data_IF_957218212203
#
_entry.id   IF_957218212203
#
_cell.length_a   1.000
_cell.length_b   1.000
_cell.length_c   1.000
_cell.angle_alpha   90.00
_cell.angle_beta   90.00
_cell.angle_gamma   90.00
#
_symmetry.space_group_name_H-M   'P 1'
#
loop_
_entity.id
_entity.type
_entity.pdbx_description
1 polymer ?
#
# COMPACT_ATOMS: atom_id res chain seq x y z
N UNK A 1 -4.33 5.90 19.97
CA UNK A 1 -4.23 5.64 18.74
C UNK A 1 -2.74 5.94 18.61
N UNK A 2 -1.47 5.29 17.55
CA UNK A 2 -0.34 5.61 17.51
C UNK A 2 -0.11 6.81 17.22
N UNK A 3 1.34 6.94 18.03
CA UNK A 3 1.71 8.45 17.64
C UNK A 3 2.45 8.40 16.42
N UNK A 4 2.19 7.88 15.46
CA UNK A 4 2.45 8.15 13.88
C UNK A 4 2.14 9.00 13.07
N UNK A 5 2.35 9.78 12.23
CA UNK A 5 1.56 10.49 11.27
C UNK A 5 1.20 9.54 10.33
N UNK A 6 0.27 9.33 9.81
CA UNK A 6 -0.37 9.12 8.69
C UNK A 6 -1.00 9.82 7.42
N UNK A 7 -0.96 9.01 6.42
CA UNK A 7 -1.38 9.64 5.48
C UNK A 7 -2.44 8.43 4.59
N UNK A 8 -4.02 9.03 3.95
CA UNK A 8 -4.74 8.01 3.62
C UNK A 8 -4.93 8.94 2.26
N UNK A 9 -4.72 8.16 1.07
CA UNK A 9 -5.07 8.20 -0.18
C UNK A 9 -6.28 9.40 -0.16
N UNK A 10 -6.77 10.13 -1.59
CA UNK A 10 -7.95 10.02 -1.99
C UNK A 10 -8.45 8.86 -2.07
N UNK A 11 -9.94 9.02 -2.92
CA UNK A 11 -10.60 7.78 -3.33
C UNK A 11 -10.03 7.82 -4.98
N UNK A 12 -9.64 6.28 -5.62
CA UNK A 12 -9.19 6.75 -6.65
C UNK A 12 -9.98 5.45 -6.91
N UNK A 13 -10.33 5.31 -8.18
CA UNK A 13 -10.98 4.06 -9.20
C UNK A 13 -10.07 3.87 -10.53
N UNK A 14 -8.62 4.79 -10.59
CA UNK A 14 -7.48 4.16 -11.56
C UNK A 14 -6.21 3.73 -10.67
N UNK A 15 -5.75 2.81 -11.37
CA UNK A 15 -4.50 2.89 -10.68
C UNK A 15 -3.23 3.95 -10.63
N UNK A 16 -3.38 4.35 -11.77
CA UNK A 16 -2.29 5.32 -12.04
C UNK A 16 -2.83 6.33 -10.90
N UNK A 17 -3.81 6.71 -11.15
CA UNK A 17 -4.14 8.35 -9.88
C UNK A 17 -3.95 7.18 -8.29
N UNK A 18 -4.14 6.05 -7.89
CA UNK A 18 -3.60 5.64 -6.38
C UNK A 18 -2.32 5.17 -6.52
N UNK A 19 -1.39 5.24 -7.67
CA UNK A 19 -0.16 5.31 -7.47
C UNK A 19 0.91 6.60 -7.53
N UNK A 20 -0.06 7.62 -8.56
CA UNK A 20 0.44 9.09 -8.11
C UNK A 20 0.04 9.58 -6.19
N UNK A 21 -0.88 9.64 -5.73
CA UNK A 21 -1.67 9.79 -4.47
C UNK A 21 -0.82 9.28 -3.11
N UNK A 22 -0.56 7.61 -3.45
CA UNK A 22 1.02 7.08 -2.26
C UNK A 22 1.93 8.16 -2.34
N UNK A 23 2.43 7.78 -3.86
CA UNK A 23 3.48 8.75 -3.87
C UNK A 23 3.45 10.34 -3.21
N UNK A 24 2.41 10.85 -3.78
CA UNK A 24 1.93 12.41 -2.92
C UNK A 24 2.01 12.19 -1.78
N UNK A 25 1.74 11.19 -0.93
CA UNK A 25 1.72 11.47 0.32
C UNK A 25 3.13 10.87 0.76
N UNK A 26 4.00 10.32 0.07
CA UNK A 26 5.65 10.32 0.38
C UNK A 26 5.93 11.66 0.24
N UNK A 27 5.78 12.36 -0.76
CA UNK A 27 6.32 14.18 -1.39
C UNK A 27 5.80 14.80 0.25
N UNK A 28 4.62 14.91 0.59
CA UNK A 28 4.20 15.55 1.68
C UNK A 28 4.64 15.47 2.89
N UNK A 29 5.07 13.63 3.32
CA UNK A 29 5.70 13.49 4.43
C UNK A 29 6.73 14.28 4.01
N UNK A 30 7.74 13.69 3.62
CA UNK A 30 9.11 14.59 3.14
C UNK A 30 9.39 15.98 3.58
N UNK A 31 8.44 17.06 2.61
CA UNK A 31 8.46 17.83 2.75
C UNK A 31 8.16 18.72 4.76
N UNK A 32 7.39 17.80 5.24
CA UNK A 32 6.75 17.94 6.49
C UNK A 32 7.77 17.44 7.59
N UNK A 33 8.84 16.60 7.36
CA UNK A 33 9.90 16.16 8.28
C UNK A 33 11.07 17.60 7.74
N UNK A 34 11.30 17.94 6.68
CA UNK A 34 12.48 18.97 5.82
C UNK A 34 12.00 20.38 6.87
N UNK A 35 10.30 20.60 6.90
CA UNK A 35 10.11 21.99 7.31
C UNK A 35 10.30 21.58 8.79
N UNK A 36 10.03 20.64 9.40
CA UNK A 36 10.23 20.32 10.52
C UNK A 36 12.15 20.44 11.01
N UNK A 37 12.59 20.18 10.39
CA UNK A 37 14.15 19.63 10.55
C UNK A 37 14.65 20.93 10.68
N UNK A 38 14.00 22.29 9.60
CA UNK A 38 14.42 23.51 9.55
C UNK A 38 14.00 24.43 10.74
N UNK A 39 12.75 24.02 11.14
CA UNK A 39 12.68 24.72 12.55
C UNK A 39 13.12 24.56 14.03
N UNK A 40 14.01 23.01 13.94
CA UNK A 40 14.59 22.74 14.32
C UNK A 40 15.96 23.12 14.56
N UNK A 41 16.26 23.84 13.53
CA UNK A 41 18.35 24.01 13.26
C UNK A 41 17.86 25.25 13.69
N UNK A 42 16.69 26.29 13.28
CA UNK A 42 16.59 27.58 13.63
C UNK A 42 16.10 27.96 15.26
N UNK A 43 15.57 26.96 15.80
CA UNK A 43 15.50 26.85 17.31
C UNK A 43 16.63 26.11 18.30
N UNK A 44 17.89 26.26 17.59
CA UNK A 44 19.15 25.44 18.17
C UNK A 44 19.02 24.12 18.45
N UNK A 45 17.79 23.32 18.68
CA UNK A 45 17.78 21.67 19.15
C UNK A 45 18.03 20.97 18.42
N UNK A 46 19.39 20.31 18.93
CA UNK A 46 20.22 19.66 18.15
C UNK A 46 19.64 18.23 17.64
N UNK A 47 19.67 17.62 16.42
CA UNK A 47 19.14 16.10 16.05
C UNK A 47 18.57 16.34 14.34
N UNK A 48 17.90 15.33 14.17
CA UNK A 48 17.23 15.27 12.42
C UNK A 48 16.16 14.35 12.85
N UNK A 49 15.14 14.66 12.44
CA UNK A 49 13.94 13.66 12.44
C UNK A 49 14.05 13.18 10.68
N UNK A 50 13.86 11.67 11.24
CA UNK A 50 13.96 10.91 10.04
C UNK A 50 12.13 10.41 10.17
N UNK A 51 11.97 10.47 8.69
CA UNK A 51 10.35 9.51 8.41
C UNK A 51 10.52 8.46 7.54
N UNK A 52 9.97 7.58 7.85
CA UNK A 52 10.39 5.48 7.31
C UNK A 52 9.26 5.66 6.66
N UNK A 53 8.87 5.45 5.40
CA UNK A 53 7.86 4.70 4.82
C UNK A 53 8.15 3.01 4.78
N UNK A 54 7.95 2.91 6.21
CA UNK A 54 8.29 0.90 6.65
C UNK A 54 7.19 0.56 7.35
N UNK A 55 7.19 -0.47 8.18
CA UNK A 55 6.34 -1.28 9.04
C UNK A 55 7.00 -1.70 10.30
N UNK A 56 8.18 -1.81 10.45
CA UNK A 56 8.80 -1.95 11.61
C UNK A 56 10.06 -1.15 12.19
N UNK A 57 10.41 -1.07 13.57
CA UNK A 57 11.78 0.21 13.89
C UNK A 57 12.54 -1.44 14.14
N UNK A 58 13.37 -0.15 14.69
CA UNK A 58 14.64 -1.09 15.79
C UNK A 58 14.14 -2.44 16.82
N UNK A 59 13.18 -1.15 17.69
CA UNK A 59 12.99 -1.88 19.07
C UNK A 59 11.59 -2.89 18.59
N UNK A 60 11.45 -3.41 17.09
CA UNK A 60 10.07 -3.94 16.93
C UNK A 60 9.00 -4.23 17.17
N UNK A 61 8.71 -2.73 17.21
CA UNK A 61 7.24 -1.84 17.05
C UNK A 61 6.65 -2.32 15.46
N UNK A 62 5.55 -2.41 15.58
CA UNK A 62 5.16 -2.63 14.21
C UNK A 62 3.15 -0.98 13.62
N UNK A 63 4.22 -1.33 12.12
CA UNK A 63 3.12 -0.28 11.92
C UNK A 63 2.45 -0.51 10.26
N UNK A 64 1.24 -0.08 9.89
CA UNK A 64 0.76 -0.94 9.28
C UNK A 64 0.65 0.43 7.67
N UNK A 65 0.91 -0.81 6.49
CA UNK A 65 -0.01 0.09 5.54
C UNK A 65 -1.14 -0.53 5.01
N UNK A 66 -2.17 0.11 4.74
CA UNK A 66 -3.30 -0.89 4.44
C UNK A 66 -4.05 -0.29 3.42
N UNK A 67 -4.86 -1.39 3.22
CA UNK A 67 -5.49 -1.12 1.44
C UNK A 67 -6.98 -1.30 1.91
N UNK A 68 -7.80 -0.31 0.93
CA UNK A 68 -9.40 -0.04 1.22
C UNK A 68 -10.00 -0.08 -0.53
N UNK A 69 -10.82 -1.51 -0.50
CA UNK A 69 -11.34 -1.90 -1.63
C UNK A 69 -12.93 -1.87 -1.52
N UNK A 70 -13.78 -1.11 -2.35
CA UNK A 70 -14.68 -1.30 -2.41
C UNK A 70 -15.69 -2.04 -3.22
N UNK A 71 -16.58 -2.41 -2.14
CA UNK A 71 -17.05 -4.05 -3.22
C UNK A 71 -18.31 -3.93 -3.27
N UNK A 72 -19.35 -4.69 -3.82
CA UNK A 72 -20.76 -4.19 -3.38
C UNK A 72 -21.08 -5.47 -2.45
N UNK A 73 -21.87 -5.04 -2.00
CA UNK A 73 -22.61 -5.19 -0.53
C UNK A 73 -23.76 -6.39 -0.94
N UNK A 74 -23.16 -8.00 -1.01
CA UNK A 74 -23.95 -9.08 -1.23
C UNK A 74 -24.10 -10.11 0.21
N UNK A 75 -24.58 -10.86 0.16
CA UNK A 75 -24.68 -11.29 1.42
C UNK A 75 -23.52 -12.40 1.99
N UNK A 76 -22.99 -12.87 0.90
CA UNK A 76 -22.14 -13.95 0.99
C UNK A 76 -20.61 -13.51 0.69
N UNK A 77 -20.67 -12.04 0.70
CA UNK A 77 -19.24 -11.21 0.47
C UNK A 77 -17.83 -11.33 1.41
N UNK A 78 -18.46 -12.16 2.56
CA UNK A 78 -17.44 -12.45 3.76
C UNK A 78 -16.96 -13.65 3.66
N UNK A 79 -17.94 -14.79 3.22
CA UNK A 79 -17.27 -15.99 2.69
C UNK A 79 -15.99 -15.80 1.33
N UNK A 80 -16.30 -14.88 0.59
CA UNK A 80 -15.83 -14.60 -0.39
C UNK A 80 -14.17 -13.87 -0.41
N UNK A 81 -14.73 -13.10 0.75
CA UNK A 81 -13.36 -12.46 0.99
C UNK A 81 -12.58 -13.10 2.04
N UNK A 82 -12.79 -14.17 2.52
CA UNK A 82 -11.81 -15.31 3.05
C UNK A 82 -11.62 -16.39 2.42
N UNK A 83 -11.70 -16.40 1.10
CA UNK A 83 -11.40 -16.92 0.29
C UNK A 83 -10.32 -16.23 -0.74
N UNK A 84 -9.72 -15.16 -0.24
CA UNK A 84 -8.47 -14.48 -1.03
C UNK A 84 -7.60 -14.47 0.21
N UNK A 85 -7.41 -15.01 1.28
CA UNK A 85 -6.47 -15.43 2.72
C UNK A 85 -5.58 -16.18 2.47
N UNK A 86 -5.20 -16.97 0.99
CA UNK A 86 -4.59 -17.89 0.72
C UNK A 86 -3.89 -16.82 -0.27
N UNK A 87 -4.14 -16.24 -1.02
CA UNK A 87 -3.32 -15.06 -1.95
C UNK A 87 -2.64 -13.91 -0.51
N UNK A 88 -3.57 -13.23 0.18
CA UNK A 88 -2.89 -12.14 0.95
C UNK A 88 -1.91 -13.16 1.98
N UNK A 89 -1.72 -14.36 2.01
CA UNK A 89 -0.81 -14.80 2.73
C UNK A 89 0.73 -15.04 1.96
N UNK A 90 0.12 -15.39 0.57
CA UNK A 90 1.46 -15.80 -0.58
C UNK A 90 1.83 -14.55 -1.21
N UNK A 91 0.96 -13.82 -1.13
CA UNK A 91 1.82 -12.65 -1.85
C UNK A 91 2.96 -12.12 -1.64
N UNK A 92 3.28 -11.87 -0.83
CA UNK A 92 4.68 -11.48 -0.11
C UNK A 92 5.96 -12.02 -0.74
N UNK A 93 5.95 -13.04 -1.18
CA UNK A 93 6.98 -13.59 -1.79
C UNK A 93 7.14 -12.10 -3.78
N UNK A 94 5.87 -11.65 -3.96
CA UNK A 94 5.76 -10.93 -4.99
C UNK A 94 6.07 -8.80 -4.64
N UNK A 95 5.34 -8.92 -3.22
CA UNK A 95 5.02 -7.44 -3.08
C UNK A 95 5.78 -7.34 -1.24
N UNK A 96 6.36 -7.99 -0.98
CA UNK A 96 7.07 -7.63 0.43
C UNK A 96 8.24 -6.40 0.12
N UNK A 97 8.41 -5.60 0.85
CA UNK A 97 9.15 -4.98 0.94
C UNK A 97 10.40 -5.24 1.09
N UNK A 98 10.70 -6.40 2.09
CA UNK A 98 12.07 -7.08 2.58
C UNK A 98 12.49 -6.47 3.44
N UNK A 99 13.19 -7.55 4.37
CA UNK A 99 13.83 -7.12 6.06
C UNK A 99 14.91 -7.89 6.03
N UNK A 100 15.54 -7.72 7.49
CA UNK A 100 16.56 -8.23 8.11
C UNK A 100 16.08 -9.09 9.20
N UNK A 101 15.73 -10.08 9.30
CA UNK A 101 15.04 -10.57 10.66
C UNK A 101 15.55 -10.23 12.06
N UNK A 102 15.17 -10.62 13.04
CA UNK A 102 15.61 -10.34 14.53
C UNK A 102 16.40 -11.02 14.67
N UNK A 103 16.29 -12.11 14.25
CA UNK A 103 17.18 -13.38 14.51
C UNK A 103 18.78 -13.68 14.09
N UNK A 104 19.74 -12.97 15.45
CA UNK A 104 21.00 -13.32 15.09
C UNK A 104 21.89 -14.08 14.11
N UNK A 105 21.49 -15.65 14.84
CA UNK A 105 22.10 -16.73 14.35
C UNK A 105 21.41 -16.98 12.51
N UNK A 106 20.55 -16.61 12.41
CA UNK A 106 20.09 -16.61 11.03
C UNK A 106 20.41 -15.41 10.02
N UNK A 107 20.85 -13.98 10.63
CA UNK A 107 21.76 -13.38 10.11
C UNK A 107 23.30 -13.30 9.49
N UNK A 108 23.87 -14.61 10.52
CA UNK A 108 25.33 -14.69 10.67
C UNK A 108 25.46 -16.35 9.73
N UNK A 109 24.31 -17.21 9.51
CA UNK A 109 24.50 -18.59 8.86
C UNK A 109 24.98 -18.17 7.41
N UNK A 110 26.11 -19.09 7.06
CA UNK A 110 26.59 -18.61 5.90
C UNK A 110 25.75 -19.14 4.32
N UNK A 111 26.18 -18.43 3.68
CA UNK A 111 25.63 -18.88 1.94
C UNK A 111 25.36 -20.22 2.13
N UNK A 112 24.17 -20.73 2.44
CA UNK A 112 23.65 -22.06 1.89
C UNK A 112 22.72 -21.86 0.99
N UNK A 113 23.41 -22.32 -0.56
CA UNK A 113 22.62 -22.49 -1.95
C UNK A 113 21.17 -21.71 -1.73
N UNK A 114 20.99 -20.62 -2.81
CA UNK A 114 20.00 -20.02 -2.79
C UNK A 114 19.84 -18.12 -3.24
N UNK A 115 19.20 -17.93 -2.99
CA UNK A 115 19.48 -15.71 -2.92
C UNK A 115 20.27 -15.59 -1.67
N UNK A 116 20.74 -16.32 -0.55
CA UNK A 116 21.75 -16.22 -0.38
C UNK A 116 22.28 -15.67 0.74
N UNK A 117 21.35 -14.83 1.70
CA UNK A 117 21.57 -14.85 3.24
C UNK A 117 19.95 -15.23 3.96
N UNK A 118 20.45 -15.99 4.29
CA UNK A 118 19.29 -16.78 5.67
C UNK A 118 18.74 -15.62 6.18
N UNK A 119 19.20 -14.77 6.57
CA UNK A 119 18.80 -13.77 7.29
C UNK A 119 18.02 -12.80 6.78
N UNK A 120 17.79 -12.63 5.57
CA UNK A 120 17.17 -11.79 4.74
C UNK A 120 15.84 -12.05 4.27
N UNK A 121 14.73 -11.87 4.38
CA UNK A 121 12.78 -12.01 4.72
C UNK A 121 11.94 -11.29 3.51
N UNK A 122 11.25 -11.65 3.41
CA UNK A 122 10.00 -11.57 1.76
C UNK A 122 9.15 -10.14 2.94
N UNK A 123 8.95 -10.34 3.73
CA UNK A 123 8.07 -9.40 4.61
C UNK A 123 8.40 -8.86 5.97
N UNK A 124 8.30 -7.80 6.02
CA UNK A 124 8.55 -6.73 7.57
C UNK A 124 7.00 -7.06 8.87
N UNK A 125 6.11 -7.61 8.21
CA UNK A 125 4.78 -7.39 8.82
C UNK A 125 4.52 -9.00 9.29
N UNK A 126 4.80 -10.11 8.19
CA UNK A 126 4.48 -11.57 8.67
C UNK A 126 4.65 -12.00 9.45
N UNK A 127 5.62 -11.74 10.35
CA UNK A 127 5.62 -12.26 11.84
C UNK A 127 4.73 -11.84 12.98
N UNK A 128 4.27 -10.24 12.48
CA UNK A 128 3.73 -9.46 13.58
C UNK A 128 1.96 -9.34 13.10
N UNK A 129 1.74 -10.82 12.37
CA UNK A 129 0.23 -11.45 12.05
C UNK A 129 -0.32 -12.58 13.05
N UNK A 130 -1.13 -12.31 13.88
CA UNK A 130 -1.60 -13.52 14.57
C UNK A 130 -3.46 -13.56 14.69
N UNK A 131 -3.86 -13.33 13.59
CA UNK A 131 -5.35 -13.51 13.13
C UNK A 131 -5.71 -13.41 11.83
N UNK A 132 -6.71 -14.22 11.48
CA UNK A 132 -6.46 -14.38 9.76
C UNK A 132 -7.68 -13.03 9.12
N UNK A 133 -9.25 -13.00 9.90
CA UNK A 133 -10.29 -12.26 10.25
C UNK A 133 -10.38 -11.99 11.26
N UNK A 134 -10.92 -10.14 11.57
CA UNK A 134 -10.91 -9.73 12.78
C UNK A 134 -11.29 -8.88 12.68
N UNK A 135 -12.31 -8.05 13.95
CA UNK A 135 -12.90 -6.52 13.76
C UNK A 135 -11.76 -5.65 14.20
N UNK A 136 -10.99 -6.60 14.98
CA UNK A 136 -9.81 -5.48 15.80
C UNK A 136 -8.58 -5.43 15.38
N UNK A 137 -7.81 -3.78 15.21
CA UNK A 137 -6.61 -3.23 14.31
C UNK A 137 -5.78 -3.26 15.37
N UNK A 138 -5.87 -3.55 16.41
CA UNK A 138 -4.49 -3.51 17.32
C UNK A 138 -4.20 -4.13 18.13
N UNK A 139 -5.22 -5.29 18.68
CA UNK A 139 -5.06 -5.77 19.01
C UNK A 139 -4.97 -7.68 18.47
N UNK A 140 -5.62 -8.11 17.75
CA UNK A 140 -5.95 -9.12 16.95
C UNK A 140 -4.76 -8.92 15.76
N UNK A 141 -4.60 -7.86 14.75
CA UNK A 141 -4.32 -7.72 13.95
C UNK A 141 -4.25 -8.80 12.68
N UNK A 142 -5.61 -8.80 12.01
CA UNK A 142 -6.31 -10.17 11.28
C UNK A 142 -5.39 -9.73 9.66
N UNK A 143 -5.67 -10.52 8.89
CA UNK A 143 -4.90 -10.10 7.03
C UNK A 143 -6.37 -9.18 6.97
N UNK A 144 -7.86 -9.57 7.16
CA UNK A 144 -8.62 -9.05 6.62
C UNK A 144 -9.82 -8.28 7.64
N UNK A 145 -9.80 -7.00 8.00
CA UNK A 145 -10.56 -6.17 8.77
C UNK A 145 -11.79 -6.05 8.41
N UNK A 146 -13.12 -6.70 9.04
CA UNK A 146 -14.49 -6.75 9.07
C UNK A 146 -14.79 -5.94 9.21
N UNK A 147 -15.03 -4.74 9.72
CA UNK A 147 -15.38 -3.02 10.30
C UNK A 147 -16.19 -2.78 9.10
N UNK A 148 -17.57 -2.94 9.45
CA UNK A 148 -18.45 -2.29 8.49
C UNK A 148 -18.85 -0.83 8.20
N UNK A 149 -17.91 -0.38 7.58
CA UNK A 149 -17.92 1.69 7.76
C UNK A 149 -17.32 1.53 6.23
N UNK A 150 -18.44 1.67 5.25
CA UNK A 150 -18.46 1.22 4.11
C UNK A 150 -18.14 2.92 3.11
N UNK A 151 -18.13 3.79 4.00
CA UNK A 151 -18.13 5.64 3.57
C UNK A 151 -18.34 5.71 2.66
N UNK A 152 -19.75 4.62 2.26
CA UNK A 152 -20.14 5.18 0.76
C UNK A 152 -21.91 4.57 1.04
N UNK A 153 -22.96 4.42 0.28
CA UNK A 153 -24.33 4.02 0.65
C UNK A 153 -23.95 2.73 1.32
N UNK A 154 -24.71 2.55 2.66
CA UNK A 154 -24.25 0.94 3.19
C UNK A 154 -25.02 0.15 2.72
N UNK A 155 -26.28 0.12 1.96
CA UNK A 155 -27.16 -0.49 1.18
C UNK A 155 -26.18 -1.11 0.15
N UNK A 156 -25.26 -0.43 -0.83
CA UNK A 156 -24.71 -1.14 -1.62
C UNK A 156 -23.79 -1.61 -1.47
N UNK A 157 -22.80 -0.79 -1.19
CA UNK A 157 -21.38 -1.17 -0.93
C UNK A 157 -20.65 -1.80 0.19
N UNK A 158 -19.78 -2.24 0.80
CA UNK A 158 -19.12 -2.69 1.92
C UNK A 158 -17.67 -1.78 1.23
N UNK A 159 -16.83 -1.20 2.51
CA UNK A 159 -15.00 -1.65 2.34
C UNK A 159 -14.48 -2.58 2.94
N UNK A 160 -13.81 -3.20 2.41
CA UNK A 160 -12.58 -4.31 2.11
C UNK A 160 -11.41 -3.93 2.97
N UNK A 161 -11.30 -3.88 4.08
CA UNK A 161 -10.12 -2.81 4.88
C UNK A 161 -8.89 -4.59 4.88
N UNK A 162 -7.54 -4.26 4.26
CA UNK A 162 -6.14 -5.19 4.26
C UNK A 162 -5.64 -4.37 5.28
N UNK A 163 -5.04 -5.25 6.02
CA UNK A 163 -3.76 -4.70 6.84
C UNK A 163 -2.38 -5.64 6.84
N UNK A 164 -2.53 -6.82 6.14
CA UNK A 164 -1.48 -7.51 5.99
C UNK A 164 0.05 -6.94 4.78
N UNK A 165 -0.68 -5.84 4.11
CA UNK A 165 0.06 -5.19 2.67
C UNK A 165 1.85 -4.61 3.91
N UNK A 166 2.69 -5.23 3.12
CA UNK A 166 3.93 -4.00 3.88
C UNK A 166 3.95 -2.47 3.16
N UNK A 167 4.53 -1.49 3.33
CA UNK A 167 4.45 -0.34 3.13
C UNK A 167 5.86 -0.31 1.87
N UNK A 168 5.16 0.12 0.53
CA UNK A 168 6.41 -0.13 -0.45
C UNK A 168 6.63 1.12 -1.10
N UNK A 169 8.10 0.97 -1.52
CA UNK A 169 8.91 2.30 -2.10
C UNK A 169 8.92 2.59 -3.54
N UNK A 170 9.01 1.11 -4.08
CA UNK A 170 8.93 1.15 -5.44
C UNK A 170 7.07 1.05 -6.18
N UNK A 171 7.23 1.61 -7.36
CA UNK A 171 5.81 1.84 -7.64
C UNK A 171 5.33 -0.11 -7.84
N UNK A 172 6.14 -0.45 -8.62
CA UNK A 172 5.72 -1.67 -9.26
C UNK A 172 5.28 -2.88 -8.19
N UNK A 173 5.69 -2.89 -7.31
CA UNK A 173 5.35 -3.18 -6.24
C UNK A 173 3.78 -2.96 -5.24
N UNK A 174 3.94 -1.61 -5.31
CA UNK A 174 2.59 -0.90 -4.83
C UNK A 174 1.46 -1.31 -6.17
N UNK A 175 1.99 -1.40 -7.34
CA UNK A 175 1.02 -1.66 -8.36
C UNK A 175 0.79 -3.05 -8.27
N UNK A 176 1.45 -3.88 -8.05
CA UNK A 176 1.15 -5.34 -8.47
C UNK A 176 0.45 -5.75 -7.05
N UNK A 177 0.77 -5.14 -5.89
CA UNK A 177 -0.28 -5.39 -4.90
C UNK A 177 -1.86 -4.65 -4.73
N UNK A 178 -2.77 -3.76 -5.36
CA UNK A 178 -3.81 -3.33 -5.37
C UNK A 178 -3.96 -4.27 -6.97
N UNK A 179 -3.39 -4.06 -7.93
CA UNK A 179 -4.00 -4.64 -9.06
C UNK A 179 -3.95 -6.06 -8.89
N UNK A 180 -3.73 -7.07 -8.18
CA UNK A 180 -4.00 -8.31 -7.99
C UNK A 180 -5.20 -8.36 -7.05
N UNK A 181 -5.09 -7.37 -6.16
CA UNK A 181 -6.87 -7.94 -5.33
C UNK A 181 -7.31 -7.03 -5.89
N UNK A 182 -7.90 -6.20 -7.38
CA UNK A 182 -8.37 -5.70 -8.01
C UNK A 182 -9.08 -6.84 -8.65
N UNK A 183 -7.96 -7.20 -9.57
CA UNK A 183 -8.42 -8.33 -10.53
C UNK A 183 -9.05 -9.88 -9.82
N UNK A 184 -8.75 -10.24 -8.62
CA UNK A 184 -9.18 -11.27 -7.73
C UNK A 184 -10.22 -10.66 -6.94
N UNK A 185 -10.84 -9.78 -6.86
CA UNK A 185 -11.99 -9.31 -6.09
C UNK A 185 -12.86 -9.28 -7.74
N UNK A 186 -12.70 -8.94 -8.49
CA UNK A 186 -13.61 -8.85 -9.83
C UNK A 186 -13.84 -10.60 -10.46
N UNK A 187 -12.69 -10.82 -10.02
CA UNK A 187 -12.92 -12.26 -10.46
C UNK A 187 -14.02 -13.36 -9.71
N UNK A 188 -14.19 -13.18 -8.39
CA UNK A 188 -15.14 -13.28 -7.25
C UNK A 188 -16.48 -12.52 -7.52
N UNK A 189 -16.26 -11.49 -7.70
CA UNK A 189 -17.80 -11.00 -7.84
C UNK A 189 -18.91 -11.24 -8.91
N UNK A 190 -17.43 -11.69 -10.17
CA UNK A 190 -17.81 -12.89 -11.64
C UNK A 190 -17.93 -14.27 -11.35
N UNK A 191 -18.40 -14.44 -10.19
CA UNK A 191 -18.58 -15.85 -9.84
C UNK A 191 -17.41 -16.97 -9.91
N UNK A 192 -16.47 -16.40 -9.72
CA UNK A 192 -15.04 -17.14 -9.54
C UNK A 192 -15.07 -17.99 -8.26
N UNK A 193 -14.48 -19.08 -8.06
CA UNK A 193 -14.23 -19.64 -6.98
C UNK A 193 -12.72 -19.64 -6.57
N UNK A 194 -11.89 -19.40 -5.16
CA UNK A 194 -11.02 -20.34 -4.42
C UNK A 194 -11.25 -20.44 -3.18
N UNK A 195 -12.32 -21.22 -3.30
CA UNK A 195 -12.64 -22.27 -1.72
C UNK A 195 -11.79 -23.09 -1.57
N UNK A 196 -11.30 -23.60 -3.04
CA UNK A 196 -10.61 -24.80 -2.69
C UNK A 196 -8.92 -24.71 -2.05
N UNK A 197 -8.29 -23.30 -2.36
CA UNK A 197 -6.90 -22.92 -1.96
C UNK A 197 -7.07 -22.50 -0.74
N UNK A 198 -8.03 -22.74 0.29
CA UNK A 198 -8.20 -22.35 1.93
C UNK A 198 -6.76 -23.12 2.23
N UNK A 199 -6.06 -22.28 3.23
CA UNK A 199 -5.23 -22.63 4.27
C UNK A 199 -5.83 -23.77 5.55
N UNK A 200 -5.00 -24.15 5.76
CA UNK A 200 -5.25 -24.78 7.36
C UNK A 200 -4.66 -24.25 8.38
N UNK A 201 -3.52 -23.26 8.50
CA UNK A 201 -3.56 -22.32 9.17
C UNK A 201 -2.77 -21.20 8.18
N UNK A 202 -3.58 -20.06 8.22
CA UNK A 202 -3.07 -19.32 7.80
C UNK A 202 -1.63 -18.26 8.32
N UNK A 203 -1.95 -18.54 9.70
CA UNK A 203 -0.77 -17.80 10.65
C UNK A 203 0.60 -18.48 10.75
N UNK A 204 0.60 -19.79 10.47
CA UNK A 204 1.98 -20.27 10.17
C UNK A 204 2.25 -20.12 8.78
N UNK A 205 1.54 -20.12 8.08
CA UNK A 205 1.74 -20.33 6.63
C UNK A 205 2.17 -19.02 6.05
N UNK A 206 1.47 -17.94 6.50
CA UNK A 206 2.20 -16.21 6.58
C UNK A 206 4.22 -16.13 6.99
N UNK A 207 3.90 -16.64 7.93
CA UNK A 207 5.55 -16.82 8.63
C UNK A 207 6.58 -17.96 7.83
N UNK A 208 6.01 -19.01 7.72
CA UNK A 208 6.53 -19.78 6.95
C UNK A 208 7.08 -19.37 5.46
N UNK A 209 5.83 -18.87 4.78
CA UNK A 209 6.46 -18.26 3.52
C UNK A 209 7.13 -16.86 3.89
N UNK A 210 7.18 -15.91 4.69
CA UNK A 210 8.05 -14.73 4.78
C UNK A 210 9.84 -15.32 5.33
N UNK A 211 10.37 -16.21 5.57
CA UNK A 211 11.44 -16.79 6.18
C UNK A 211 11.90 -17.64 5.16
N UNK A 212 10.94 -18.46 3.78
CA UNK A 212 11.80 -19.03 2.89
C UNK A 212 11.69 -18.62 1.73
N UNK A 213 12.72 -17.55 1.43
CA UNK A 213 13.33 -17.18 -0.08
C UNK A 213 13.10 -18.00 -1.09
N UNK A 214 13.53 -19.48 -1.23
CA UNK A 214 13.09 -20.18 -1.63
C UNK A 214 11.65 -20.74 -2.46
N UNK A 215 10.67 -19.95 -1.89
CA UNK A 215 9.11 -20.11 -2.18
C UNK A 215 8.81 -21.48 -2.10
N UNK A 216 9.59 -22.55 -1.77
CA UNK A 216 9.32 -23.86 -1.49
C UNK A 216 8.87 -23.72 0.06
N UNK A 217 7.96 -23.39 0.51
CA UNK A 217 7.49 -23.47 2.06
C UNK A 217 6.17 -24.05 1.52
N UNK A 218 5.83 -25.56 2.62
CA UNK A 218 4.74 -26.10 1.94
C UNK A 218 3.75 -26.10 2.96
N UNK A 219 2.60 -25.05 2.43
CA UNK A 219 1.70 -24.98 3.18
C UNK A 219 0.16 -25.99 2.83
N UNK A 220 -0.16 -26.41 4.41
CA UNK A 220 -0.99 -27.20 4.24
C UNK A 220 -2.54 -26.16 4.11
N UNK A 221 -3.14 -27.14 2.99
CA UNK A 221 -4.80 -26.64 2.52
C UNK A 221 -5.62 -27.23 3.63
N UNK A 222 -6.58 -26.84 3.92
CA UNK A 222 -8.30 -27.66 4.40
C UNK A 222 -8.42 -28.97 4.36
N UNK A 223 -8.39 -29.36 3.22
CA UNK A 223 -8.45 -30.34 2.44
C UNK A 223 -7.65 -31.29 2.91
N UNK A 224 -5.74 -30.92 3.08
CA UNK A 224 -4.98 -31.91 3.16
C UNK A 224 -3.88 -32.01 2.17
N UNK A 225 -4.47 -31.56 1.16
CA UNK A 225 -3.33 -30.74 0.20
C UNK A 225 -2.27 -30.28 0.05
N UNK A 226 -1.19 -30.58 0.08
CA UNK A 226 -0.06 -29.41 0.48
C UNK A 226 0.92 -28.41 -0.82
N UNK A 227 0.95 -27.51 -0.75
CA UNK A 227 1.20 -26.31 -1.89
C UNK A 227 2.34 -25.61 -1.53
N UNK A 228 3.13 -25.45 -2.24
CA UNK A 228 4.43 -24.08 -1.96
C UNK A 228 4.00 -22.78 -2.46
N UNK A 229 4.24 -22.19 -1.83
CA UNK A 229 3.98 -20.40 -2.00
C UNK A 229 3.89 -19.85 -3.17
N UNK A 230 4.53 -20.57 -4.16
CA UNK A 230 5.07 -20.45 -5.34
C UNK A 230 4.45 -21.35 -6.36
N UNK A 231 3.52 -22.62 -6.12
CA UNK A 231 2.29 -22.94 -6.38
C UNK A 231 1.22 -22.12 -6.24
N UNK A 232 1.08 -22.07 -4.87
CA UNK A 232 -0.51 -21.20 -4.61
C UNK A 232 -0.57 -19.99 -5.57
N UNK A 233 0.39 -19.27 -5.34
CA UNK A 233 0.54 -17.80 -6.88
C UNK A 233 0.28 -17.96 -8.22
N UNK A 234 1.12 -18.91 -8.30
CA UNK A 234 0.69 -19.75 -10.00
C UNK A 234 -0.85 -20.08 -10.28
N UNK A 235 -1.41 -20.59 -9.16
CA UNK A 235 -2.59 -20.62 -9.48
C UNK A 235 -3.28 -19.55 -9.20
N UNK A 236 -3.56 -18.82 -8.68
CA UNK A 236 -4.48 -17.49 -8.67
C UNK A 236 -4.20 -16.58 -9.95
N UNK A 237 -2.75 -16.73 -10.51
CA UNK A 237 -2.38 -16.28 -11.75
C UNK A 237 -2.94 -16.78 -13.18
N UNK A 238 -3.52 -18.17 -12.94
CA UNK A 238 -3.28 -19.01 -13.95
C UNK A 238 -5.14 -18.49 -14.15
N UNK A 239 -5.97 -18.57 -13.05
CA UNK A 239 -7.77 -17.91 -12.69
C UNK A 239 -7.42 -16.66 -12.93
N UNK A 240 -6.91 -15.80 -12.79
CA UNK A 240 -6.73 -14.27 -13.59
C UNK A 240 -6.78 -14.53 -15.23
N UNK A 241 -5.74 -15.18 -15.82
CA UNK A 241 -5.77 -15.11 -17.16
C UNK A 241 -6.64 -15.70 -17.56
N UNK A 242 -7.38 -16.50 -17.26
CA UNK A 242 -8.79 -17.77 -17.85
C UNK A 242 -9.63 -16.14 -17.77
N UNK A 243 -9.94 -15.79 -16.87
CA UNK A 243 -11.24 -14.38 -15.96
C UNK A 243 -10.92 -13.31 -17.32
N UNK A 244 -9.45 -13.10 -17.42
CA UNK A 244 -8.99 -11.93 -18.12
C UNK A 244 -9.48 -11.99 -19.53
N UNK A 245 -8.93 -13.34 -20.34
CA UNK A 245 -9.68 -13.61 -21.22
C UNK A 245 -11.19 -13.52 -21.81
N UNK A 246 -11.90 -13.15 -20.74
CA UNK A 246 -13.72 -13.71 -20.57
C UNK A 246 -13.79 -12.05 -20.95
N UNK A 247 -13.81 -11.41 -21.93
CA UNK A 247 -13.98 -9.98 -21.71
C UNK A 247 -14.55 -8.81 -20.63
N UNK A 248 -13.33 -9.23 -19.83
CA UNK A 248 -12.58 -7.60 -19.06
C UNK A 248 -11.78 -7.19 -19.48
N UNK A 249 -12.25 -5.86 -19.36
CA UNK A 249 -11.53 -4.28 -19.95
C UNK A 249 -10.30 -4.41 -18.33
N UNK A 250 -9.06 -4.48 -19.39
CA UNK A 250 -7.58 -4.44 -18.17
C UNK A 250 -6.97 -2.95 -19.01
N UNK A 251 -6.87 -2.29 -18.32
CA UNK A 251 -5.57 -1.21 -18.27
C UNK A 251 -4.38 -1.87 -18.71
N UNK A 252 -3.47 -0.91 -19.26
CA UNK A 252 -1.82 -0.84 -19.68
C UNK A 252 -1.41 -1.40 -18.13
N UNK A 253 -1.57 -0.64 -17.04
CA UNK A 253 -1.44 -1.35 -16.01
C UNK A 253 -1.71 -2.25 -14.85
N UNK A 254 -2.99 -2.77 -15.55
CA UNK A 254 -3.38 -4.33 -15.19
C UNK A 254 -2.45 -4.91 -15.84
N UNK A 255 -2.14 -5.09 -17.44
CA UNK A 255 -1.20 -5.58 -17.95
C UNK A 255 -0.11 -6.05 -17.65
N UNK A 256 0.58 -4.90 -17.06
CA UNK A 256 1.94 -4.74 -16.75
C UNK A 256 2.09 -5.68 -14.75
N UNK A 257 0.68 -5.15 -14.37
CA UNK A 257 0.97 -5.98 -13.18
C UNK A 257 0.90 -7.44 -13.11
N UNK A 258 0.19 -8.17 -14.39
CA UNK A 258 0.11 -9.24 -14.71
C UNK A 258 1.53 -10.13 -15.14
N UNK A 259 1.92 -9.48 -15.99
CA UNK A 259 3.37 -9.29 -16.26
C UNK A 259 4.59 -9.25 -15.07
N UNK A 260 4.11 -8.37 -14.11
CA UNK A 260 5.36 -8.14 -13.24
C UNK A 260 5.21 -9.43 -12.21
N UNK A 261 4.07 -10.08 -11.79
CA UNK A 261 3.63 -11.36 -11.28
C UNK A 261 4.23 -12.28 -11.77
N UNK A 262 3.79 -12.40 -13.19
CA UNK A 262 4.54 -14.27 -14.08
C UNK A 262 6.32 -13.77 -13.65
N UNK A 263 6.85 -12.81 -13.78
CA UNK A 263 8.13 -12.48 -13.84
C UNK A 263 8.63 -12.69 -12.02
N UNK A 264 7.76 -11.75 -11.58
CA UNK A 264 8.44 -12.62 -9.91
C UNK A 264 7.98 -13.64 -9.71
N UNK A 265 7.34 -14.40 -10.08
CA UNK A 265 7.22 -16.01 -9.98
C UNK A 265 8.13 -16.94 -10.40
N UNK A 266 8.71 -16.63 -11.99
CA UNK A 266 10.01 -16.55 -12.37
C UNK A 266 11.38 -16.36 -11.55
N UNK A 267 11.28 -15.10 -11.10
CA UNK A 267 12.47 -14.68 -10.58
C UNK A 267 12.77 -15.57 -8.76
N UNK A 268 11.55 -15.86 -8.31
CA UNK A 268 11.83 -16.80 -7.02
C UNK A 268 11.55 -18.39 -7.60
N UNK A 269 11.14 -18.28 -8.52
CA UNK A 269 11.59 -20.17 -8.45
C UNK A 269 12.83 -20.30 -9.25
N UNK A 270 13.52 -19.54 -9.89
CA UNK A 270 15.12 -19.59 -10.90
C UNK A 270 15.80 -19.14 -9.58
N UNK A 271 15.78 -18.30 -8.21
CA UNK A 271 16.31 -17.94 -7.31
C UNK A 271 17.65 -16.44 -8.05
N UNK A 272 16.60 -15.97 -9.09
CA UNK A 272 17.34 -14.80 -9.66
C UNK A 272 16.39 -13.20 -9.58
N UNK A 273 16.77 -12.77 -8.56
CA UNK A 273 16.04 -11.75 -7.82
C UNK A 273 15.98 -10.24 -8.96
N UNK A 274 17.00 -10.28 -10.34
CA UNK A 274 17.53 -9.06 -11.04
C UNK A 274 16.40 -9.14 -11.93
N UNK A 275 15.54 -10.27 -12.10
CA UNK A 275 14.69 -10.46 -13.39
C UNK A 275 13.26 -9.58 -12.84
N UNK A 276 13.09 -9.22 -11.54
CA UNK A 276 12.34 -8.12 -10.82
C UNK A 276 12.82 -6.90 -9.98
N UNK A 277 14.02 -6.85 -10.20
CA UNK A 277 14.83 -5.94 -8.74
C UNK A 277 14.64 -4.41 -9.39
N UNK A 278 14.31 -4.15 -10.26
CA UNK A 278 14.05 -2.51 -10.88
C UNK A 278 12.38 -2.46 -10.49
N UNK A 279 11.41 -3.07 -9.93
CA UNK A 279 9.77 -3.22 -9.80
C UNK A 279 9.77 -3.91 -8.37
N UNK A 280 10.25 -5.14 -7.96
CA UNK A 280 9.70 -5.23 -6.62
C UNK A 280 10.60 -5.35 -5.71
N UNK A 281 10.40 -4.55 -4.36
CA UNK A 281 11.28 -4.00 -3.31
C UNK A 281 12.09 -5.02 -2.80
N UNK A 282 11.11 -6.08 -2.21
CA UNK A 282 12.57 -7.08 -1.68
C UNK A 282 13.26 -7.67 -2.52
N UNK A 283 13.33 -7.16 -3.94
CA UNK A 283 14.09 -7.81 -4.92
C UNK A 283 15.63 -7.25 -4.95
N UNK A 284 14.86 -5.35 -4.96
CA UNK A 284 15.65 -4.21 -5.56
C UNK A 284 16.49 -3.94 -4.10
N UNK A 285 15.95 -4.30 -3.00
CA UNK A 285 16.94 -3.83 -1.59
C UNK A 285 17.74 -5.44 -1.69
N UNK A 286 16.99 -6.78 -1.98
CA UNK A 286 18.11 -7.66 -1.72
C UNK A 286 19.17 -7.46 -2.59
N UNK A 287 19.10 -6.84 -3.84
CA UNK A 287 20.67 -6.82 -4.60
C UNK A 287 21.23 -5.41 -3.73
N UNK A 288 20.48 -4.37 -3.52
CA UNK A 288 21.81 -3.71 -2.89
C UNK A 288 22.03 -4.02 -1.45
N UNK A 289 21.49 -5.08 -0.83
CA UNK A 289 22.52 -5.54 0.37
C UNK A 289 23.42 -6.73 -0.44
N UNK A 290 23.27 -7.34 -1.09
CA UNK A 290 23.79 -8.58 -1.51
C UNK A 290 25.18 -7.65 -2.16
N UNK A 291 24.81 -6.56 -2.70
CA UNK A 291 26.20 -6.19 -3.97
C UNK A 291 26.81 -5.01 -2.48
N UNK A 292 26.29 -4.77 -1.72
CA UNK A 292 27.38 -4.15 -0.47
C UNK A 292 27.73 -4.69 0.46
N UNK A 293 27.30 -5.97 0.67
CA UNK A 293 28.02 -7.60 1.53
C UNK A 293 29.33 -7.88 0.77
N UNK A 294 28.91 -7.79 -0.20
CA UNK A 294 30.46 -8.42 -1.31
C UNK A 294 31.18 -7.70 -1.03
N UNK A 295 30.89 -6.04 -1.98
CA UNK A 295 32.01 -4.89 -1.84
C UNK A 295 32.78 -5.45 -0.93
N UNK A 296 32.34 -5.14 0.65
CA UNK A 296 32.90 -4.85 2.34
C UNK A 296 33.21 -5.98 2.42
N UNK A 297 32.71 -7.28 1.87
CA UNK A 297 33.59 -8.55 2.68
C UNK A 297 32.74 -8.35 4.24
N UNK A 298 31.45 -8.24 4.17
CA UNK A 298 30.68 -8.34 5.12
C UNK A 298 29.04 -9.15 5.31
N UNK A 299 28.62 -9.01 6.27
CA UNK A 299 26.88 -10.13 5.84
C UNK A 299 25.93 -9.06 6.80
N UNK A 300 24.99 -9.66 7.31
CA UNK A 300 23.80 -8.77 7.66
C UNK A 300 23.87 -8.44 9.12
N UNK A 301 24.92 -8.64 9.76
CA UNK A 301 25.25 -8.47 11.53
C UNK A 301 25.75 -6.81 11.14
N UNK A 302 26.31 -6.25 9.95
CA UNK A 302 26.80 -4.88 10.02
C UNK A 302 25.67 -4.13 10.13
N UNK A 303 26.03 -2.94 11.13
CA UNK A 303 25.03 -2.19 11.31
C UNK A 303 25.00 -1.26 10.02
N UNK A 304 26.07 -1.16 9.35
CA UNK A 304 25.97 -0.32 7.85
C UNK A 304 24.50 -0.86 6.91
N UNK A 305 24.67 -2.17 6.98
CA UNK A 305 23.87 -2.90 6.19
C UNK A 305 22.44 -2.39 6.75
N UNK A 306 22.14 -2.58 8.11
CA UNK A 306 20.53 -2.55 8.37
C UNK A 306 20.49 -1.09 8.53
N UNK A 307 21.74 0.36 8.68
CA UNK A 307 21.08 1.71 8.10
C UNK A 307 20.81 1.85 6.65
N UNK A 308 21.69 0.77 5.66
CA UNK A 308 20.83 0.85 3.94
C UNK A 308 19.95 0.74 3.70
N UNK A 309 19.38 -0.68 4.98
CA UNK A 309 18.15 -0.82 4.78
C UNK A 309 16.59 -0.18 5.36
N UNK A 310 17.24 0.94 5.98
CA UNK A 310 16.51 2.02 6.42
C UNK A 310 16.81 3.32 5.66
N UNK A 311 17.55 3.65 4.94
CA UNK A 311 17.39 4.37 4.11
C UNK A 311 16.97 4.19 2.90
N UNK A 312 16.80 3.02 2.05
CA UNK A 312 15.62 2.70 1.39
C UNK A 312 14.34 3.07 1.38
N UNK A 313 13.95 2.96 2.70
CA UNK A 313 12.54 3.77 3.03
C UNK A 313 12.34 4.81 3.93
N UNK A 314 13.31 5.70 3.52
CA UNK A 314 13.55 7.13 4.30
C UNK A 314 12.96 8.15 3.28
N UNK A 315 11.71 8.88 3.21
CA UNK A 315 11.61 9.57 2.85
C UNK A 315 11.86 10.88 1.66
N UNK A 316 12.92 11.20 2.91
CA UNK A 316 14.07 12.29 2.17
C UNK A 316 14.60 12.38 1.19
N UNK A 317 14.28 13.49 -0.04
CA UNK A 317 15.18 13.06 -1.22
C UNK A 317 16.76 12.82 -1.17
N UNK A 318 17.49 13.57 0.29
CA UNK A 318 18.47 13.81 0.13
C UNK A 318 19.00 12.25 0.87
N UNK A 319 18.51 11.65 2.09
CA UNK A 319 19.23 10.75 3.00
C UNK A 319 17.70 9.43 2.03
N UNK A 320 17.10 9.46 1.51
CA UNK A 320 16.42 8.34 0.99
C UNK A 320 17.24 7.71 -0.50
N UNK A 321 16.80 6.45 -0.62
CA UNK A 321 17.15 5.78 -2.09
C UNK A 321 16.81 5.85 -3.09
N UNK A 322 14.88 5.96 -2.45
CA UNK A 322 13.85 6.01 -3.79
C UNK A 322 14.33 6.85 -4.47
N UNK A 323 14.35 8.38 -4.71
CA UNK A 323 14.88 8.92 -5.86
C UNK A 323 16.10 8.70 -6.85
N UNK A 324 17.29 8.54 -6.06
CA UNK A 324 18.58 8.39 -6.52
C UNK A 324 18.17 7.07 -7.29
N UNK A 325 17.49 6.01 -6.69
CA UNK A 325 17.14 4.75 -7.58
C UNK A 325 16.69 4.65 -8.84
N UNK A 326 15.48 5.46 -8.59
CA UNK A 326 14.60 5.87 -9.96
C UNK A 326 15.36 6.81 -11.04
N UNK A 327 16.32 7.54 -10.54
CA UNK A 327 17.08 8.31 -11.48
C UNK A 327 18.47 7.70 -12.14
N UNK A 328 18.46 6.82 -11.56
CA UNK A 328 19.94 5.75 -12.11
C UNK A 328 19.56 4.73 -12.79
N UNK A 329 17.79 4.58 -13.20
CA UNK A 329 17.18 3.21 -13.69
C UNK A 329 17.03 2.23 -12.90
N UNK A 330 17.28 2.02 -11.49
CA UNK A 330 17.32 1.31 -10.49
C UNK A 330 15.99 1.05 -9.83
N UNK A 331 15.02 1.42 -10.29
CA UNK A 331 13.98 1.29 -9.74
C UNK A 331 12.66 2.06 -10.98
N UNK A 332 11.86 1.51 -11.57
CA UNK A 332 11.48 1.91 -12.72
C UNK A 332 9.60 2.39 -11.71
N UNK A 333 9.75 3.56 -12.85
CA UNK A 333 8.24 4.67 -12.69
C UNK A 333 6.87 3.94 -13.49
N UNK A 334 6.15 3.89 -13.35
CA UNK A 334 4.69 3.56 -13.74
C UNK A 334 4.27 4.99 -13.87
N UNK A 335 4.12 5.80 -13.15
CA UNK A 335 3.75 7.48 -13.33
C UNK A 335 4.43 8.12 -13.33
N UNK A 336 4.49 9.22 -13.90
CA UNK A 336 5.75 10.41 -14.06
C UNK A 336 5.73 10.92 -12.65
N UNK A 337 6.64 11.73 -12.60
CA UNK A 337 6.93 13.05 -11.34
C UNK A 337 6.25 13.86 -11.58
N UNK A 338 5.39 14.25 -12.36
CA UNK A 338 4.47 15.30 -12.82
C UNK A 338 2.99 14.54 -12.23
N UNK A 339 2.65 13.68 -12.56
CA UNK A 339 1.57 13.14 -12.16
C UNK A 339 1.32 12.95 -10.60
N UNK A 340 2.75 12.56 -9.53
CA UNK A 340 2.90 12.55 -8.26
C UNK A 340 2.86 13.94 -7.71
N UNK A 341 3.55 14.62 -8.43
CA UNK A 341 3.66 16.35 -7.48
C UNK A 341 2.17 16.84 -8.28
N UNK A 342 1.60 16.34 -8.90
CA UNK A 342 0.10 17.50 -9.12
C UNK A 342 -0.86 17.02 -8.25
N UNK A 343 -0.79 15.18 -7.88
CA UNK A 343 -1.53 14.53 -6.99
C UNK A 343 -1.65 15.00 -5.28
N UNK A 344 -0.90 16.06 -5.26
CA UNK A 344 -0.11 16.48 -3.66
C UNK A 344 -1.64 17.79 -3.79
N UNK A 345 -1.57 18.36 -4.43
CA UNK A 345 -2.51 19.65 -4.86
C UNK A 345 -4.24 19.44 -5.18
N UNK A 346 -4.14 18.47 -6.16
CA UNK A 346 -4.88 18.17 -7.15
C UNK A 346 -5.57 16.57 -6.62
N UNK A 347 -6.31 16.53 -6.51
CA UNK A 347 -7.52 15.35 -6.02
C UNK A 347 -7.73 14.45 -7.47
N UNK A 348 -7.96 13.39 -7.46
CA UNK A 348 -8.18 12.35 -8.03
C UNK A 348 -9.98 12.86 -8.98
N UNK A 349 -10.02 13.27 -10.40
CA UNK A 349 -10.45 13.48 -11.01
C UNK A 349 -12.22 13.06 -10.99
N UNK A 350 -12.51 11.42 -10.95
CA UNK A 350 -13.16 10.78 -11.11
C UNK A 350 -14.29 10.52 -10.15
N UNK A 351 -13.72 10.84 -8.97
CA UNK A 351 -14.51 10.48 -7.65
C UNK A 351 -14.72 11.40 -7.04
N UNK A 352 -15.51 11.42 -5.87
CA UNK A 352 -16.10 12.29 -4.91
C UNK A 352 -14.45 12.69 -4.78
N UNK A 353 -13.77 12.36 -4.60
CA UNK A 353 -12.53 13.43 -4.05
C UNK A 353 -12.41 14.61 -4.61
N UNK A 354 -12.60 14.36 -5.82
CA UNK A 354 -12.98 16.06 -6.61
C UNK A 354 -13.51 16.96 -5.92
N UNK A 355 -14.76 16.63 -5.57
CA UNK A 355 -16.16 17.40 -5.32
C UNK A 355 -15.51 18.07 -3.86
N UNK A 356 -14.62 16.86 -2.82
CA UNK A 356 -14.19 17.15 -2.02
C UNK A 356 -13.29 18.48 -2.30
N UNK A 357 -11.93 18.31 -2.77
CA UNK A 357 -11.03 18.76 -2.96
C UNK A 357 -11.14 20.32 -3.53
N UNK A 358 -12.52 20.56 -4.35
CA UNK A 358 -12.58 21.84 -4.80
C UNK A 358 -13.32 22.65 -3.71
N UNK A 359 -14.17 22.35 -3.06
CA UNK A 359 -14.66 22.62 -1.26
C UNK A 359 -13.67 22.99 -0.23
N UNK A 360 -12.71 22.34 -0.59
CA UNK A 360 -11.45 22.77 0.87
C UNK A 360 -10.50 23.53 -0.22
N UNK A 361 -10.46 23.71 -1.23
CA UNK A 361 -9.39 24.52 -2.14
C UNK A 361 -10.27 25.94 -1.77
N UNK A 362 -11.55 26.19 -2.29
CA UNK A 362 -11.87 27.48 -2.11
C UNK A 362 -12.28 27.58 -0.94
N UNK A 363 -12.72 27.23 0.20
CA UNK A 363 -12.95 27.25 1.63
C UNK A 363 -11.82 28.14 1.96
N UNK A 364 -10.44 27.49 1.94
CA UNK A 364 -9.26 27.96 2.18
C UNK A 364 -9.05 29.68 1.34
N UNK A 365 -8.91 29.68 0.04
CA UNK A 365 -8.86 30.80 -0.72
C UNK A 365 -9.63 32.14 -0.51
N UNK A 366 -10.91 31.64 0.07
CA UNK A 366 -11.83 32.52 0.88
C UNK A 366 -11.76 32.81 2.38
N UNK A 367 -10.60 31.98 3.22
CA UNK A 367 -10.81 31.86 4.14
C UNK A 367 -11.84 31.62 5.54
N UNK A 368 -12.90 30.85 4.92
CA UNK A 368 -13.61 30.24 5.54
C UNK A 368 -13.70 28.74 6.33
N UNK A 369 -14.37 29.22 7.62
CA UNK A 369 -14.21 27.86 8.50
C UNK A 369 -15.26 26.22 7.74
N UNK A 370 -14.61 25.72 7.68
CA UNK A 370 -15.34 24.05 7.06
C UNK A 370 -15.20 23.17 7.63
N UNK A 371 -15.99 22.33 7.94
CA UNK A 371 -15.96 20.86 8.65
C UNK A 371 -15.69 20.00 7.48
N UNK A 372 -15.23 18.78 7.29
CA UNK A 372 -15.14 18.03 6.09
C UNK A 372 -14.88 16.45 6.87
N UNK A 373 -15.55 15.38 6.15
CA UNK A 373 -14.92 13.86 6.52
C UNK A 373 -15.12 13.22 5.25
N UNK A 374 -14.71 11.94 4.69
CA UNK A 374 -15.43 11.15 3.84
C UNK A 374 -15.96 11.52 2.63
N UNK A 375 -17.31 11.69 3.84
CA UNK A 375 -19.00 11.38 2.76
C UNK A 375 -20.02 13.21 3.50
N UNK A 376 -19.05 13.65 4.27
CA UNK A 376 -19.55 15.36 4.29
C UNK A 376 -18.70 16.11 4.65
N UNK A 377 -19.44 17.06 3.64
CA UNK A 377 -18.70 18.78 3.57
C UNK A 377 -20.10 19.84 3.99
N UNK A 378 -19.07 20.69 5.36
CA UNK A 378 -20.47 21.55 6.23
C UNK A 378 -19.55 23.22 6.23
N UNK A 379 -19.89 24.21 5.79
CA UNK A 379 -19.63 24.97 6.28
C UNK A 379 -20.05 25.57 7.46
N UNK A 380 -19.29 26.24 8.40
CA UNK A 380 -19.32 26.56 9.60
C UNK A 380 -19.95 27.99 9.83
N UNK A 381 -20.93 28.26 9.12
CA UNK A 381 -21.39 29.41 8.86
C UNK A 381 -22.71 29.58 9.55
N UNK A 382 -23.01 28.63 10.34
CA UNK A 382 -24.52 28.22 10.88
C UNK A 382 -25.90 28.30 10.08
N UNK A 383 -25.70 28.61 8.48
CA UNK A 383 -26.89 28.86 7.96
C UNK A 383 -27.18 27.44 6.70
N UNK A 384 -25.50 26.99 6.65
CA UNK A 384 -25.17 26.29 4.95
C UNK A 384 -25.76 25.02 5.40
N UNK A 385 -26.52 23.97 4.45
CA UNK A 385 -26.97 22.82 5.13
C UNK A 385 -25.36 21.90 4.70
N UNK A 386 -25.75 20.54 5.77
CA UNK A 386 -23.82 19.69 5.73
C UNK A 386 -24.79 19.03 4.06
N UNK A 387 -23.61 18.71 2.90
CA UNK A 387 -23.66 18.02 2.11
C UNK A 387 -23.03 16.19 2.22
N UNK A 388 -23.77 15.74 2.09
CA UNK A 388 -23.31 13.90 1.53
C UNK A 388 -23.15 13.64 0.40
N UNK A 389 -22.48 13.12 0.52
CA UNK A 389 -21.17 12.42 -0.91
C UNK A 389 -20.69 10.80 -0.56
N UNK A 390 -22.62 10.20 -0.61
CA UNK A 390 -22.38 9.07 -0.44
C UNK A 390 -21.80 8.37 -1.09
N UNK A 391 -22.09 8.43 -2.86
CA UNK A 391 -21.68 8.10 -4.01
C UNK A 391 -20.02 8.34 -4.63
N UNK A 392 -19.41 7.31 -3.86
CA UNK A 392 -17.82 7.57 -4.08
C UNK A 392 -17.35 7.79 -5.50
N UNK A 393 -18.70 7.47 -6.69
CA UNK A 393 -17.98 7.53 -7.79
C UNK A 393 -18.72 8.80 -8.63
N UNK A 394 -19.34 9.50 -7.53
CA UNK A 394 -19.70 10.85 -8.30
C UNK A 394 -19.16 12.04 -8.31
N UNK A 395 -18.67 12.90 -9.24
CA UNK A 395 -17.49 13.34 -9.31
C UNK A 395 -18.23 14.92 -9.56
N UNK A 396 -19.67 15.16 -9.94
CA UNK A 396 -20.12 16.23 -10.23
C UNK A 396 -21.72 16.27 -9.36
N UNK A 397 -21.95 17.33 -8.30
CA UNK A 397 -22.82 17.27 -7.61
C UNK A 397 -23.36 19.01 -7.38
N UNK A 398 -24.99 18.98 -8.22
CA UNK A 398 -24.96 20.43 -7.48
C UNK A 398 -25.35 21.05 -6.04
N UNK A 399 -25.18 20.57 -5.66
CA UNK A 399 -25.39 20.73 -4.03
C UNK A 399 -23.87 21.24 -3.99
N UNK A 400 -23.17 20.39 -4.35
CA UNK A 400 -21.98 20.90 -4.21
C UNK A 400 -21.62 22.44 -4.73
N UNK A 401 -22.25 22.46 -6.01
CA UNK A 401 -21.88 23.92 -6.95
C UNK A 401 -22.46 25.14 -6.52
N UNK A 402 -23.78 24.70 -5.61
CA UNK A 402 -24.40 25.18 -4.80
C UNK A 402 -23.52 26.11 -3.55
N UNK A 403 -23.22 25.23 -2.96
CA UNK A 403 -22.40 25.38 -1.67
C UNK A 403 -21.15 26.54 -1.92
N UNK A 404 -20.73 26.06 -3.11
CA UNK A 404 -19.34 26.84 -4.16
C UNK A 404 -19.78 28.58 -4.35
N UNK A 405 -20.71 28.69 -4.83
CA UNK A 405 -21.51 29.29 -5.42
C UNK A 405 -22.06 30.64 -3.94
N UNK A 406 -22.38 30.05 -2.94
CA UNK A 406 -22.77 30.43 -1.71
C UNK A 406 -21.56 31.08 -0.85
N UNK A 407 -20.29 30.81 -1.24
CA UNK A 407 -19.29 30.74 -0.39
C UNK A 407 -18.93 32.05 -1.28
N UNK A 408 -18.78 31.88 -2.58
CA UNK A 408 -18.74 33.52 -3.05
C UNK A 408 -19.31 34.43 -3.03
N UNK A 409 -20.66 34.78 -2.91
CA UNK A 409 -21.71 35.81 -2.37
C UNK A 409 -21.34 36.00 -1.31
N UNK A 410 -21.42 35.50 -0.29
CA UNK A 410 -21.06 35.60 1.10
C UNK A 410 -19.30 36.13 1.49
N UNK A 411 -18.28 36.38 0.87
CA UNK A 411 -17.38 37.21 0.52
C UNK A 411 -17.46 38.23 -0.01
N UNK A 412 -18.26 38.07 -1.19
CA UNK A 412 -18.56 40.23 -1.70
C UNK A 412 -19.91 40.77 -1.29
N UNK A 413 -20.40 40.26 -0.33
CA UNK A 413 -20.96 40.96 1.05
C UNK A 413 -20.40 41.56 1.96
N UNK A 414 -19.23 41.08 2.49
CA UNK A 414 -18.27 41.53 3.49
C UNK A 414 -18.72 43.47 3.31
N UNK A 415 -18.71 44.06 4.34
CA UNK A 415 -18.79 45.23 4.36
C UNK A 415 -16.92 45.68 4.30
N UNK A 416 -16.96 46.67 3.27
CA UNK A 416 -15.91 47.77 3.02
C UNK A 416 -15.42 48.19 4.14
N UNK A 417 -14.78 47.71 4.70
CA UNK A 417 -14.48 48.67 6.29
C UNK A 417 -14.20 47.98 7.88
N UNK A 418 -13.90 47.59 8.20
CA UNK A 418 -13.50 48.58 10.34
C UNK A 418 -11.85 48.55 9.68
#
# INVERSE_FOLDING_TARGET
MGSHPEFATAECDRLADLLAQDRAGELVMADLAQQANARLAAAGVPGRIHLLKNNRDAEGNGFGCHENYLVRRRGDFWNDARTLVPHLVTRQILVGAGHITADAEARRAPHSGGLGYSGYVFSQRADQMWDAVSSATTRARPLINTRDEPHADAERYRRMHVIVGDSNVAQGSTLLKVAAMDLLLDYLESGGDLSDLTLADPIRAIRDTCHDLSGGALLELSDGRTMTALEMQAEHLDRLRNHVAGDLEVTELHAAALDLWERGLQAVRLQQPELVATELDWAAKHQLVTRYCQLHGTDLTDPRVTRLTLAYHDVSPEQGLCQRLENAGMLRRFVDDEACRRAIDTPPATTRAHLRGAVVARAEDLRRDLTVDWVSLRLDDGASPTVTLSDPFCAADERVDALLENMEHSATDLPAGV
#
